data_IF_380170622324
#
_entry.id   IF_380170622324
#
_cell.length_a   1.000
_cell.length_b   1.000
_cell.length_c   1.000
_cell.angle_alpha   90.00
_cell.angle_beta   90.00
_cell.angle_gamma   90.00
#
_symmetry.space_group_name_H-M   'P 1'
#
loop_
_entity.id
_entity.type
_entity.pdbx_description
1 polymer ?
#
# COMPACT_ATOMS: atom_id res chain seq x y z
N UNK A 1 -14.49 22.53 7.34
CA UNK A 1 -14.91 21.28 6.86
C UNK A 1 -13.69 19.99 7.80
N UNK A 2 -13.40 19.01 7.03
CA UNK A 2 -13.33 18.02 7.50
C UNK A 2 -11.59 18.05 7.28
N UNK A 3 -10.98 18.70 5.97
CA UNK A 3 -9.61 19.19 5.90
C UNK A 3 -9.69 19.77 7.45
N UNK A 4 -10.20 20.67 7.82
CA UNK A 4 -9.94 21.62 9.32
C UNK A 4 -9.26 20.78 10.37
N UNK A 5 -10.15 19.54 10.17
CA UNK A 5 -10.63 18.91 11.40
C UNK A 5 -9.16 17.56 11.57
N UNK A 6 -8.55 17.45 10.38
CA UNK A 6 -7.44 16.53 10.09
C UNK A 6 -6.16 17.47 10.49
N UNK A 7 -5.98 18.61 9.70
CA UNK A 7 -5.24 19.28 9.88
C UNK A 7 -4.53 19.70 11.50
N UNK A 8 -6.21 19.83 12.56
CA UNK A 8 -6.16 19.65 13.78
C UNK A 8 -5.64 19.17 14.23
N UNK A 9 -5.78 17.66 14.33
CA UNK A 9 -5.39 16.40 14.14
C UNK A 9 -4.09 16.32 13.80
N UNK A 10 -3.44 15.99 12.95
CA UNK A 10 -1.90 16.35 13.05
C UNK A 10 -1.27 17.29 14.17
N UNK A 11 -1.51 18.39 13.88
CA UNK A 11 -1.16 19.48 14.65
C UNK A 11 -0.63 19.11 16.03
N UNK A 12 -1.75 18.54 16.77
CA UNK A 12 -2.38 18.48 18.38
C UNK A 12 -1.31 16.68 18.67
N UNK A 13 -1.15 15.88 17.12
CA UNK A 13 -1.02 14.76 17.64
C UNK A 13 0.93 15.02 17.41
N UNK A 14 1.54 16.07 16.57
CA UNK A 14 2.72 16.33 16.77
C UNK A 14 2.93 17.31 17.84
N UNK A 15 2.53 17.82 18.65
CA UNK A 15 2.64 18.99 19.65
C UNK A 15 2.51 17.82 20.72
N UNK A 16 2.15 16.77 20.62
CA UNK A 16 2.53 15.20 21.50
C UNK A 16 3.71 14.50 21.21
N UNK A 17 4.01 14.62 20.50
CA UNK A 17 5.56 14.41 20.23
C UNK A 17 5.41 13.18 19.46
N UNK A 18 4.47 12.73 19.02
CA UNK A 18 3.49 11.45 17.79
C UNK A 18 4.09 11.54 16.33
N UNK A 19 4.74 10.84 15.68
CA UNK A 19 5.15 10.53 14.98
C UNK A 19 3.92 10.62 13.87
N UNK A 20 3.34 11.11 12.85
CA UNK A 20 2.63 11.16 12.10
C UNK A 20 3.18 10.33 11.00
N UNK A 21 2.25 10.13 9.89
CA UNK A 21 2.53 9.57 8.42
C UNK A 21 1.07 9.60 7.71
N UNK A 22 1.64 10.66 6.60
CA UNK A 22 0.10 10.80 6.00
C UNK A 22 -0.03 9.39 4.62
N UNK A 23 -0.87 9.00 4.40
CA UNK A 23 -1.10 8.07 3.72
C UNK A 23 -2.14 8.66 2.50
N UNK A 24 -1.97 8.81 1.47
CA UNK A 24 -2.86 9.63 0.28
C UNK A 24 -2.51 8.36 -0.85
N UNK A 25 -4.40 7.97 -1.16
CA UNK A 25 -4.72 7.23 -2.32
C UNK A 25 -4.99 8.24 -3.37
N UNK A 26 -4.31 8.46 -4.09
CA UNK A 26 -3.82 9.39 -5.23
C UNK A 26 -5.11 8.36 -6.63
N UNK A 27 -6.17 9.23 -6.94
CA UNK A 27 -7.56 8.75 -8.15
C UNK A 27 -7.58 10.15 -8.96
N UNK A 28 -8.06 9.63 -9.94
CA UNK A 28 -8.41 10.70 -10.98
C UNK A 28 -9.25 11.82 -10.40
N UNK A 29 -9.78 11.42 -8.93
CA UNK A 29 -10.76 12.98 -8.45
C UNK A 29 -9.62 13.64 -7.64
N UNK A 30 -8.86 12.75 -7.58
CA UNK A 30 -8.18 14.13 -6.31
C UNK A 30 -6.46 13.99 -7.02
N UNK A 31 -5.86 13.73 -8.61
CA UNK A 31 -4.94 13.75 -8.71
C UNK A 31 -4.18 15.50 -9.08
N UNK A 32 -5.51 16.20 -9.60
CA UNK A 32 -5.00 17.79 -9.45
C UNK A 32 -4.54 18.14 -8.22
N UNK A 33 -4.70 17.52 -7.35
CA UNK A 33 -4.19 18.05 -6.19
C UNK A 33 -2.40 17.50 -5.30
N UNK A 34 -1.90 17.08 -5.95
CA UNK A 34 -0.89 16.35 -5.76
C UNK A 34 0.31 16.81 -5.58
N UNK A 35 0.31 18.06 -5.80
CA UNK A 35 1.61 19.45 -5.96
C UNK A 35 1.10 19.56 -4.63
N UNK A 36 -0.03 20.04 -4.19
CA UNK A 36 -0.67 20.90 -3.37
C UNK A 36 -0.66 19.99 -1.78
N UNK A 37 -0.58 18.29 -2.05
CA UNK A 37 -0.53 17.38 -0.68
C UNK A 37 0.67 17.39 -0.42
N UNK A 38 1.45 17.34 -1.68
CA UNK A 38 3.11 17.22 -1.10
C UNK A 38 3.52 18.29 -0.63
N UNK A 39 3.52 19.38 -0.95
CA UNK A 39 3.69 20.61 -0.65
C UNK A 39 3.49 21.16 0.83
N UNK A 40 2.09 20.62 1.45
CA UNK A 40 1.58 20.11 2.74
C UNK A 40 2.29 19.86 3.29
N UNK A 41 2.43 18.42 2.94
CA UNK A 41 3.49 17.32 3.95
C UNK A 41 4.66 17.73 4.35
N UNK A 42 5.22 18.31 3.23
CA UNK A 42 6.87 19.12 3.42
C UNK A 42 7.08 20.34 3.94
N UNK A 43 5.90 21.18 4.09
CA UNK A 43 5.88 22.19 5.04
C UNK A 43 5.77 21.99 6.67
N UNK A 44 5.12 20.78 6.84
CA UNK A 44 4.82 20.58 8.26
C UNK A 44 5.80 19.34 8.44
N UNK A 45 6.95 19.03 7.32
CA UNK A 45 7.99 17.79 8.05
C UNK A 45 6.82 16.37 8.11
N UNK A 46 6.31 16.26 7.51
CA UNK A 46 5.21 15.03 7.93
C UNK A 46 6.06 13.83 6.42
N UNK A 47 6.20 13.10 6.69
CA UNK A 47 6.45 11.60 6.07
C UNK A 47 5.17 11.48 5.09
N UNK A 48 5.09 11.39 4.09
CA UNK A 48 4.27 11.33 2.76
C UNK A 48 4.66 10.04 2.30
N UNK A 49 3.41 9.09 1.90
CA UNK A 49 3.45 7.86 0.90
C UNK A 49 2.33 8.45 0.49
N UNK A 50 2.44 8.26 -1.24
CA UNK A 50 1.35 8.40 -2.26
C UNK A 50 1.46 6.83 -2.93
N UNK A 51 0.00 6.48 -2.95
CA UNK A 51 -0.50 5.40 -3.41
C UNK A 51 -0.94 5.81 -4.84
N UNK A 52 -0.55 5.38 -6.32
CA UNK A 52 -0.98 5.62 -7.14
C UNK A 52 -1.96 4.71 -7.81
N UNK A 53 -1.46 3.64 -7.05
CA UNK A 53 -2.63 2.18 -7.64
C UNK A 53 -3.61 2.03 -6.40
N UNK A 54 -4.81 1.95 -7.31
CA UNK A 54 -6.15 1.35 -6.22
C UNK A 54 -6.20 0.10 -6.74
N UNK A 55 -6.35 -0.81 -5.35
CA UNK A 55 -7.18 -2.46 -5.41
C UNK A 55 -8.27 -2.20 -6.24
N UNK A 56 -8.55 -3.16 -7.07
CA UNK A 56 -10.11 -3.32 -7.33
C UNK A 56 -11.12 -3.57 -5.71
N UNK A 57 -11.85 -3.28 -6.11
CA UNK A 57 -13.12 -3.46 -5.03
C UNK A 57 -13.01 -4.88 -4.64
N UNK A 58 -12.80 -5.51 -3.78
CA UNK A 58 -12.87 -6.90 -2.39
C UNK A 58 -14.18 -7.47 -2.52
N UNK A 59 -14.85 -6.07 -2.27
CA UNK A 59 -16.52 -6.70 -2.08
C UNK A 59 -16.45 -7.33 -4.02
N UNK A 60 -16.68 -8.53 -3.91
CA UNK A 60 -17.82 -8.99 -4.97
C UNK A 60 -18.73 -8.51 -5.34
N UNK A 61 -19.08 -7.32 -5.72
CA UNK A 61 -20.45 -6.77 -5.97
C UNK A 61 -20.46 -6.23 -7.75
N UNK A 62 -21.16 -7.51 -7.92
CA UNK A 62 -20.69 -7.51 -9.80
C UNK A 62 -21.46 -5.89 -10.08
N UNK A 63 -21.93 -5.19 -9.54
CA UNK A 63 -22.57 -3.64 -10.18
C UNK A 63 -21.04 -3.05 -10.06
N UNK A 64 -19.97 -3.11 -9.44
CA UNK A 64 -18.64 -2.46 -9.11
C UNK A 64 -17.97 -2.82 -10.26
N UNK A 65 -18.41 -4.32 -10.89
CA UNK A 65 -17.20 -4.47 -11.76
C UNK A 65 -17.67 -3.07 -13.19
N UNK A 66 -16.07 -2.71 -13.87
CA UNK A 66 -15.64 -1.44 -14.48
C UNK A 66 -15.87 -0.30 -13.81
N UNK A 67 -16.66 -0.14 -12.72
CA UNK A 67 -16.55 1.28 -11.97
C UNK A 67 -15.25 1.06 -11.33
N UNK A 68 -13.93 1.80 -11.54
CA UNK A 68 -12.99 1.50 -11.27
C UNK A 68 -12.48 3.05 -10.92
N UNK A 69 -12.48 3.91 -9.72
CA UNK A 69 -12.20 5.14 -9.32
C UNK A 69 -10.94 5.16 -9.97
N UNK A 70 -10.31 4.21 -9.92
CA UNK A 70 -8.10 4.04 -10.42
C UNK A 70 -7.62 4.37 -11.66
N UNK A 71 -6.93 4.34 -11.82
CA UNK A 71 -6.06 5.41 -12.81
C UNK A 71 -5.66 4.16 -13.65
N UNK A 72 -5.92 4.51 -15.51
CA UNK A 72 -4.93 3.36 -16.29
C UNK A 72 -3.61 2.79 -16.19
N UNK A 73 -3.32 2.33 -16.53
CA UNK A 73 -1.71 2.12 -16.23
C UNK A 73 -0.76 3.06 -16.92
N UNK A 74 -0.87 3.43 -17.68
CA UNK A 74 -0.28 4.50 -18.29
C UNK A 74 -0.53 5.40 -17.37
N UNK A 75 -1.42 6.42 -16.69
CA UNK A 75 -1.70 7.16 -15.90
C UNK A 75 -1.13 7.02 -14.59
N UNK A 76 -1.12 5.92 -13.85
CA UNK A 76 -0.50 5.20 -12.91
C UNK A 76 0.82 5.49 -12.72
N UNK A 77 1.35 4.86 -13.75
CA UNK A 77 3.09 5.17 -13.98
C UNK A 77 3.46 7.09 -14.25
N UNK A 78 2.68 7.41 -14.77
CA UNK A 78 2.97 8.72 -15.32
C UNK A 78 2.72 9.37 -13.38
N UNK A 79 1.53 9.04 -12.64
CA UNK A 79 1.42 9.97 -11.45
C UNK A 79 2.42 9.22 -9.99
N UNK A 80 3.14 7.80 -10.62
CA UNK A 80 4.22 7.80 -9.77
C UNK A 80 5.39 7.96 -10.06
N UNK A 81 5.60 8.50 -11.29
CA UNK A 81 6.91 9.50 -11.89
C UNK A 81 7.02 11.32 -11.12
N UNK A 82 5.58 11.57 -11.15
CA UNK A 82 5.43 12.86 -11.04
C UNK A 82 5.38 12.95 -8.97
N UNK A 83 4.83 11.88 -8.36
CA UNK A 83 5.18 11.90 -7.31
C UNK A 83 6.66 11.77 -6.73
N UNK A 84 7.40 11.42 -7.94
CA UNK A 84 8.56 10.87 -7.14
C UNK A 84 9.74 12.19 -7.05
N UNK A 85 9.55 13.76 -8.80
CA UNK A 85 9.68 14.41 -8.38
C UNK A 85 9.48 15.81 -7.79
N UNK A 86 8.06 15.68 -7.36
CA UNK A 86 7.58 16.48 -6.54
C UNK A 86 8.04 16.05 -5.26
N UNK A 87 8.82 15.06 -4.59
CA UNK A 87 9.30 14.80 -3.50
C UNK A 87 10.44 14.50 -3.47
N UNK A 88 11.13 14.38 -4.61
CA UNK A 88 12.85 14.50 -4.66
C UNK A 88 13.30 15.87 -5.03
N UNK A 89 12.48 16.42 -5.78
CA UNK A 89 13.34 17.80 -6.50
C UNK A 89 13.76 17.68 -7.82
N UNK A 90 14.18 18.10 -8.51
CA UNK A 90 14.46 17.93 -10.08
C UNK A 90 15.74 17.27 -10.20
N UNK A 91 16.45 17.93 -9.44
CA UNK A 91 18.40 17.52 -9.13
C UNK A 91 18.32 16.09 -8.98
N UNK A 92 17.58 15.51 -7.78
CA UNK A 92 17.55 14.10 -7.81
C UNK A 92 16.67 13.44 -8.53
N UNK A 93 16.03 13.67 -9.12
CA UNK A 93 15.07 13.12 -9.82
C UNK A 93 15.63 12.51 -11.42
N UNK A 94 16.13 13.75 -12.08
CA UNK A 94 16.62 13.73 -13.12
C UNK A 94 17.92 12.77 -13.22
N UNK A 95 18.63 12.86 -12.00
CA UNK A 95 19.87 10.99 -11.35
C UNK A 95 19.47 10.20 -10.93
N UNK A 96 18.04 9.96 -11.07
CA UNK A 96 17.48 8.81 -10.13
C UNK A 96 16.76 8.63 -11.90
N UNK A 97 16.58 8.95 -12.55
CA UNK A 97 15.99 8.78 -13.73
C UNK A 97 17.51 8.06 -14.64
N UNK A 98 18.26 9.36 -14.45
CA UNK A 98 19.76 8.34 -15.43
C UNK A 98 20.55 7.12 -14.75
N UNK A 99 20.74 6.95 -13.59
CA UNK A 99 20.60 5.30 -12.69
C UNK A 99 19.39 4.64 -13.48
N UNK A 100 18.65 4.64 -13.89
CA UNK A 100 17.79 3.54 -14.11
C UNK A 100 17.94 3.46 -15.98
N UNK A 101 18.35 4.51 -16.63
CA UNK A 101 18.88 4.38 -17.76
C UNK A 101 19.98 3.64 -18.42
N UNK A 102 21.11 3.82 -17.54
CA UNK A 102 21.95 3.01 -17.55
C UNK A 102 21.88 1.83 -16.59
N UNK A 103 20.66 1.09 -16.20
CA UNK A 103 20.45 -0.26 -15.63
C UNK A 103 21.53 -0.25 -14.08
N UNK A 104 21.46 1.26 -13.10
CA UNK A 104 22.00 0.67 -12.03
C UNK A 104 20.67 0.61 -11.36
N UNK A 105 20.63 -0.52 -10.53
CA UNK A 105 19.63 -0.90 -9.70
C UNK A 105 19.14 0.40 -8.63
N UNK A 106 17.42 0.68 -8.21
CA UNK A 106 17.16 1.65 -7.58
C UNK A 106 18.21 1.34 -6.42
N UNK A 107 17.82 1.97 -5.14
CA UNK A 107 18.46 1.90 -3.68
C UNK A 107 17.88 1.03 -3.32
N UNK A 108 18.39 -0.26 -2.38
CA UNK A 108 18.03 -1.06 -1.65
C UNK A 108 16.69 -0.28 -1.27
N UNK A 109 15.21 -1.06 -0.85
CA UNK A 109 14.52 -0.76 -0.44
C UNK A 109 12.89 -0.62 -0.98
N UNK A 110 12.79 -0.76 -2.50
CA UNK A 110 11.63 -0.61 -3.52
C UNK A 110 11.82 -1.90 -4.17
N UNK A 111 12.61 -2.90 -4.01
CA UNK A 111 12.21 -4.06 -4.65
C UNK A 111 12.85 -5.46 -3.84
N UNK A 112 13.16 -5.27 -2.44
CA UNK A 112 14.01 -6.29 -1.59
C UNK A 112 12.85 -7.10 -1.11
N UNK A 113 11.40 -6.88 -1.18
CA UNK A 113 10.43 -7.58 -0.99
C UNK A 113 10.13 -8.39 -2.34
N UNK A 114 10.28 -8.83 -3.04
CA UNK A 114 9.77 -9.54 -4.04
C UNK A 114 11.08 -10.42 -4.46
N UNK A 115 11.13 -11.51 -3.77
CA UNK A 115 11.91 -12.85 -3.82
C UNK A 115 10.73 -13.87 -4.51
N UNK A 116 11.38 -13.87 -5.70
CA UNK A 116 9.87 -15.20 -6.74
C UNK A 116 10.10 -16.45 -5.58
N UNK A 117 8.79 -16.62 -5.43
CA UNK A 117 8.70 -18.01 -4.65
C UNK A 117 9.03 -19.17 -5.67
N UNK A 118 10.40 -19.74 -4.97
CA UNK A 118 11.45 -20.86 -5.76
C UNK A 118 10.24 -22.38 -5.61
N UNK A 119 9.32 -22.31 -5.09
CA UNK A 119 8.25 -24.05 -4.82
C UNK A 119 6.75 -23.50 -5.19
N UNK A 120 6.67 -22.48 -5.64
CA UNK A 120 5.24 -21.70 -6.33
C UNK A 120 4.36 -21.24 -4.62
N UNK A 121 5.38 -20.75 -3.88
CA UNK A 121 4.41 -20.42 -2.22
C UNK A 121 4.43 -18.83 -2.39
N UNK A 122 3.50 -18.23 -1.49
CA UNK A 122 3.43 -16.86 -1.88
C UNK A 122 4.40 -15.81 -1.03
N UNK A 123 5.24 -15.32 -1.89
CA UNK A 123 6.29 -14.64 -1.29
C UNK A 123 5.61 -13.13 -0.58
N UNK A 124 4.57 -13.31 0.45
CA UNK A 124 4.21 -11.89 1.30
C UNK A 124 4.35 -11.81 2.56
N UNK A 125 4.36 -11.10 3.51
CA UNK A 125 4.39 -10.76 4.33
C UNK A 125 3.00 -11.08 5.44
N UNK A 126 1.90 -10.80 4.44
CA UNK A 126 0.78 -10.94 4.71
C UNK A 126 0.10 -12.44 5.46
N UNK A 127 -0.82 -11.87 6.91
CA UNK A 127 -0.24 -13.83 7.77
C UNK A 127 1.20 -14.15 8.20
N UNK A 128 2.00 -13.67 7.91
CA UNK A 128 3.61 -13.87 8.78
C UNK A 128 3.54 -12.79 9.66
N UNK A 129 4.01 -11.52 9.45
CA UNK A 129 4.01 -10.56 9.78
C UNK A 129 3.28 -9.24 10.07
N UNK A 130 1.82 -9.00 9.19
CA UNK A 130 1.12 -8.36 9.02
C UNK A 130 -0.19 -9.28 9.19
N UNK A 131 -1.29 -8.67 9.92
CA UNK A 131 -2.71 -9.12 9.31
C UNK A 131 -3.58 -8.10 9.37
N UNK A 132 -5.29 -8.31 9.10
CA UNK A 132 -6.10 -7.75 8.96
C UNK A 132 -7.35 -8.21 10.01
N UNK A 133 -8.10 -7.37 10.41
CA UNK A 133 -9.17 -7.72 11.40
C UNK A 133 -10.43 -7.14 10.88
N UNK A 134 -11.16 -7.99 10.46
CA UNK A 134 -12.51 -7.12 9.40
C UNK A 134 -13.55 -6.94 10.62
N UNK A 135 -14.53 -6.28 10.19
CA UNK A 135 -15.61 -5.35 11.07
C UNK A 135 -16.65 -6.56 11.91
N UNK A 136 -16.43 -7.69 11.69
CA UNK A 136 -17.33 -8.71 11.88
C UNK A 136 -16.65 -9.72 12.59
N UNK A 137 -15.11 -9.77 13.10
CA UNK A 137 -14.42 -10.01 13.79
C UNK A 137 -13.91 -10.99 13.38
N UNK A 138 -13.12 -11.02 12.29
CA UNK A 138 -12.44 -12.39 11.50
C UNK A 138 -10.51 -11.84 11.80
N UNK A 139 -9.79 -12.46 11.50
CA UNK A 139 -8.51 -12.49 11.49
C UNK A 139 -8.06 -12.95 9.94
N UNK A 140 -7.45 -11.62 9.27
CA UNK A 140 -6.98 -12.38 7.45
C UNK A 140 -6.24 -11.77 7.60
N UNK A 141 -4.85 -12.70 6.51
CA UNK A 141 -3.66 -12.45 5.99
C UNK A 141 -3.34 -10.98 5.91
N UNK A 142 -4.96 -10.05 5.15
CA UNK A 142 -4.73 -8.67 4.50
C UNK A 142 -6.15 -8.15 4.13
N UNK A 143 -6.00 -7.21 4.14
CA UNK A 143 -7.70 -6.34 3.65
C UNK A 143 -8.09 -7.08 2.62
N UNK A 144 -6.72 -7.80 1.32
CA UNK A 144 -7.57 -8.13 -0.08
C UNK A 144 -7.48 -9.58 0.06
N UNK A 145 -6.94 -10.12 1.28
CA UNK A 145 -7.11 -11.80 1.28
C UNK A 145 -8.30 -12.02 2.38
N UNK A 146 -9.56 -12.36 1.46
CA UNK A 146 -10.38 -12.76 2.61
C UNK A 146 -10.40 -13.98 3.11
N UNK A 147 -9.31 -14.73 2.65
CA UNK A 147 -8.89 -16.29 2.85
C UNK A 147 -7.79 -16.35 3.21
N UNK A 148 -7.34 -17.12 3.98
CA UNK A 148 -7.87 -17.81 5.17
C UNK A 148 -8.49 -16.96 5.74
N UNK A 149 -9.67 -17.18 6.86
CA UNK A 149 -9.50 -16.51 7.92
C UNK A 149 -10.21 -17.36 9.03
N UNK A 150 -9.80 -16.85 10.79
CA UNK A 150 -9.68 -17.24 11.99
C UNK A 150 -10.36 -16.17 12.72
N UNK A 151 -11.57 -17.06 13.35
CA UNK A 151 -12.88 -16.35 14.06
C UNK A 151 -11.83 -16.07 15.15
N UNK A 152 -12.12 -14.49 15.71
CA UNK A 152 -11.38 -14.16 17.01
C UNK A 152 -12.58 -13.99 18.20
N UNK A 153 -13.60 -14.45 17.97
CA UNK A 153 -14.96 -14.56 18.64
C UNK A 153 -14.67 -15.47 19.53
N UNK A 154 -13.94 -15.17 21.25
CA UNK A 154 -14.33 -16.64 22.30
C UNK A 154 -12.42 -16.98 21.91
N UNK A 155 -11.76 -16.62 20.94
CA UNK A 155 -10.42 -17.64 20.82
C UNK A 155 -9.35 -16.29 20.97
N UNK A 156 -8.20 -16.38 22.38
CA UNK A 156 -7.25 -16.08 22.61
C UNK A 156 -6.57 -15.22 21.03
N UNK A 157 -6.00 -14.06 20.84
CA UNK A 157 -5.13 -13.61 19.60
C UNK A 157 -4.21 -14.09 19.54
N UNK A 158 -3.19 -14.52 20.18
CA UNK A 158 -2.59 -15.23 20.20
C UNK A 158 -2.50 -16.43 19.38
N UNK A 159 -3.65 -17.29 19.74
CA UNK A 159 -3.99 -18.43 19.20
C UNK A 159 -4.13 -18.52 17.74
N UNK A 160 -4.88 -17.16 17.51
CA UNK A 160 -5.31 -17.00 15.90
C UNK A 160 -4.47 -16.43 15.29
N UNK A 161 -3.95 -15.42 15.69
CA UNK A 161 -2.41 -15.31 15.05
C UNK A 161 -1.75 -16.60 14.69
N UNK A 162 -1.59 -17.64 15.37
CA UNK A 162 -0.78 -19.12 15.02
C UNK A 162 -1.15 -19.76 14.12
N UNK A 163 -2.37 -19.86 14.20
CA UNK A 163 -3.28 -20.35 13.39
C UNK A 163 -3.13 -19.70 11.87
N UNK A 164 -3.20 -18.27 11.98
CA UNK A 164 -3.48 -17.60 10.56
C UNK A 164 -1.81 -18.16 9.96
N UNK A 165 -0.87 -17.51 10.32
CA UNK A 165 0.26 -17.91 10.00
C UNK A 165 0.47 -19.46 9.94
N UNK A 166 -0.02 -20.34 10.01
CA UNK A 166 0.16 -21.50 10.10
C UNK A 166 -0.31 -22.00 8.57
N UNK A 167 -1.95 -21.17 7.96
CA UNK A 167 -2.21 -21.72 6.95
C UNK A 167 -2.09 -20.52 5.87
N UNK A 168 -1.47 -19.86 6.44
CA UNK A 168 -0.87 -18.87 5.13
C UNK A 168 0.42 -19.22 4.63
N UNK A 169 1.40 -19.87 5.35
CA UNK A 169 2.70 -20.05 4.99
C UNK A 169 2.44 -21.02 4.03
N UNK A 170 1.14 -22.09 3.97
CA UNK A 170 0.78 -22.78 3.50
C UNK A 170 0.20 -23.05 2.31
N UNK A 171 0.24 -21.97 1.74
CA UNK A 171 -0.70 -20.78 0.60
C UNK A 171 -0.13 -21.15 -0.21
N UNK A 172 -0.25 -21.79 -1.71
CA UNK A 172 0.35 -21.91 -3.13
C UNK A 172 -0.40 -20.96 -3.86
N UNK A 173 0.77 -20.30 -4.86
CA UNK A 173 0.00 -19.97 -6.39
C UNK A 173 -0.42 -20.93 -7.09
N UNK A 174 -1.52 -20.48 -7.77
CA UNK A 174 -2.05 -21.60 -8.42
C UNK A 174 -1.34 -22.11 -10.07
N UNK A 175 -1.52 -22.86 -10.37
CA UNK A 175 -0.78 -23.66 -11.60
C UNK A 175 -1.01 -22.55 -12.80
N UNK A 176 -1.88 -21.74 -12.70
CA UNK A 176 -1.72 -20.74 -14.03
C UNK A 176 -1.45 -19.18 -13.45
N UNK A 177 -0.76 -18.65 -11.99
CA UNK A 177 -0.09 -18.11 -11.65
C UNK A 177 1.01 -17.64 -12.10
N UNK A 178 1.87 -19.23 -12.48
CA UNK A 178 3.17 -19.59 -12.88
C UNK A 178 4.02 -18.54 -14.01
N UNK A 179 4.50 -17.72 -14.12
CA UNK A 179 5.40 -16.86 -14.94
C UNK A 179 4.81 -15.13 -14.38
N UNK A 180 3.82 -15.06 -13.81
CA UNK A 180 2.72 -13.19 -14.05
C UNK A 180 4.02 -12.63 -13.15
N UNK A 181 5.22 -12.20 -13.95
CA UNK A 181 5.82 -10.91 -13.33
C UNK A 181 5.55 -9.54 -13.20
#
# INVERSE_FOLDING_TARGET
GMFDRVDRAITLLRQAGILVKLNCSLTPHNACDLEGIVSYAAERDLILEVNTYMFPPLRRDPTMVGRNDRFTPAETAHYHMERYRLQRGEEDFTRFLQNILRGIAPPPGLDEDCVDPVDGTISCRAGNASFWVTWDGWLTPCGMMPKPRIELKGKPFREAWSELTRVSSAQRLSGTCTGCQ
#
